data_IF_121312138602
#
_entry.id   IF_121312138602
#
_cell.length_a   1.000
_cell.length_b   1.000
_cell.length_c   1.000
_cell.angle_alpha   90.00
_cell.angle_beta   90.00
_cell.angle_gamma   90.00
#
_symmetry.space_group_name_H-M   'P 1'
#
loop_
_entity.id
_entity.type
_entity.pdbx_description
1 polymer ?
#
# COMPACT_ATOMS: atom_id res chain seq x y z
N UNK A 1 -12.66 -23.51 0.04
CA UNK A 1 -12.93 -24.32 -0.98
C UNK A 1 -13.91 -25.20 -1.23
N UNK A 2 -14.67 -25.61 -0.08
CA UNK A 2 -16.00 -26.69 0.06
C UNK A 2 -16.90 -25.83 -0.42
N UNK A 3 -16.82 -24.87 -0.91
CA UNK A 3 -18.11 -24.12 -1.74
C UNK A 3 -18.12 -24.93 -3.20
N UNK A 4 -19.57 -24.82 -3.53
CA UNK A 4 -19.60 -24.89 -5.21
C UNK A 4 -19.01 -24.02 -5.72
N UNK A 5 -18.36 -24.12 -7.11
CA UNK A 5 -17.94 -22.94 -7.89
C UNK A 5 -16.69 -22.11 -7.55
N UNK A 6 -15.88 -22.69 -5.83
CA UNK A 6 -14.81 -21.70 -5.63
C UNK A 6 -13.83 -23.16 -6.39
N UNK A 7 -12.57 -22.32 -6.49
CA UNK A 7 -11.81 -23.00 -7.54
C UNK A 7 -10.56 -23.34 -6.82
N UNK A 8 -10.38 -21.83 -5.62
CA UNK A 8 -8.79 -21.46 -4.99
C UNK A 8 -9.21 -20.46 -4.47
N UNK A 9 -8.62 -20.67 -3.44
CA UNK A 9 -8.54 -19.67 -2.29
C UNK A 9 -6.51 -19.42 -1.87
N UNK A 10 -6.46 -18.68 -2.07
CA UNK A 10 -4.70 -18.40 -2.11
C UNK A 10 -4.12 -17.12 -1.32
N UNK A 11 -3.24 -17.37 -0.37
CA UNK A 11 -2.86 -16.59 0.32
C UNK A 11 -1.82 -16.07 -0.88
N UNK A 12 -0.74 -15.05 0.16
CA UNK A 12 0.41 -13.76 -0.36
C UNK A 12 1.56 -15.14 -0.17
N UNK A 13 1.60 -15.97 1.02
CA UNK A 13 3.08 -16.80 0.92
C UNK A 13 2.53 -18.29 -0.05
N UNK A 14 1.79 -19.12 -0.25
CA UNK A 14 0.93 -19.68 -1.47
C UNK A 14 0.96 -18.68 -3.09
N UNK A 15 0.79 -17.84 -2.89
CA UNK A 15 1.45 -17.16 -4.46
C UNK A 15 2.31 -16.56 -4.69
N UNK A 16 3.96 -16.58 -3.64
CA UNK A 16 5.06 -16.06 -3.86
C UNK A 16 5.64 -17.83 -3.90
N UNK A 17 5.31 -18.90 -3.17
CA UNK A 17 5.61 -20.09 -3.58
C UNK A 17 5.74 -20.42 -5.00
N UNK A 18 4.16 -20.15 -5.80
CA UNK A 18 3.84 -20.43 -7.04
C UNK A 18 4.72 -19.90 -8.04
N UNK A 19 5.64 -18.82 -7.33
CA UNK A 19 6.54 -17.84 -8.27
C UNK A 19 5.60 -16.39 -8.67
N UNK A 20 4.52 -16.05 -8.54
CA UNK A 20 3.95 -15.03 -8.47
C UNK A 20 3.66 -13.88 -7.31
N UNK A 21 3.95 -12.61 -7.98
CA UNK A 21 4.03 -12.11 -6.64
C UNK A 21 5.36 -11.93 -6.02
N UNK A 22 6.69 -12.26 -6.20
CA UNK A 22 7.82 -12.36 -5.44
C UNK A 22 8.51 -11.53 -5.31
N UNK A 23 8.38 -10.17 -5.53
CA UNK A 23 8.70 -8.94 -5.59
C UNK A 23 7.48 -7.93 -5.06
N UNK A 24 8.00 -7.50 -4.29
CA UNK A 24 6.96 -6.16 -3.17
C UNK A 24 6.69 -5.55 -4.66
N UNK A 25 6.14 -4.31 -4.78
CA UNK A 25 5.48 -3.58 -5.29
C UNK A 25 6.43 -2.46 -5.36
N UNK A 26 6.66 -2.19 -6.50
CA UNK A 26 7.55 -0.60 -6.68
C UNK A 26 7.28 0.48 -6.38
N UNK A 27 8.45 1.23 -5.43
CA UNK A 27 8.40 2.57 -5.22
C UNK A 27 7.55 3.14 -6.14
N UNK A 28 6.75 4.03 -7.01
CA UNK A 28 6.65 4.59 -8.24
C UNK A 28 7.05 5.59 -8.09
N UNK A 29 7.93 6.47 -6.85
CA UNK A 29 7.94 7.78 -6.71
C UNK A 29 8.35 7.98 -5.23
N UNK A 30 10.30 7.77 -6.04
CA UNK A 30 11.41 7.90 -5.06
C UNK A 30 11.46 9.30 -4.35
N UNK A 31 11.41 9.69 -2.93
CA UNK A 31 11.45 11.40 -2.57
C UNK A 31 12.94 11.76 -2.93
N UNK A 32 13.74 11.14 -2.36
CA UNK A 32 15.33 11.45 -2.09
C UNK A 32 15.74 9.88 -1.98
N UNK A 33 17.04 9.75 -2.52
CA UNK A 33 17.83 8.32 -2.65
C UNK A 33 18.23 7.43 -1.54
N UNK A 34 18.18 8.37 -0.23
CA UNK A 34 18.32 7.60 1.58
C UNK A 34 16.66 7.18 1.57
N UNK A 35 15.91 7.55 0.79
CA UNK A 35 14.22 6.91 1.15
C UNK A 35 14.55 5.25 1.63
N UNK A 36 13.58 5.19 2.99
CA UNK A 36 13.55 3.84 3.38
C UNK A 36 12.02 3.57 2.71
N UNK A 37 11.88 2.60 1.63
CA UNK A 37 10.96 1.63 0.85
C UNK A 37 10.53 0.71 1.87
N UNK A 38 9.38 0.40 2.73
CA UNK A 38 9.42 -0.86 3.10
C UNK A 38 8.46 -1.83 2.20
N UNK A 39 9.00 -2.64 1.91
CA UNK A 39 8.20 -4.06 0.72
C UNK A 39 6.76 -4.12 1.26
N UNK A 40 6.12 -3.88 -0.16
CA UNK A 40 4.40 -3.65 0.47
C UNK A 40 4.36 -4.52 -1.13
N UNK A 41 3.77 -5.96 -0.68
CA UNK A 41 3.35 -6.90 -1.63
C UNK A 41 1.89 -6.81 -1.98
N UNK A 42 1.34 -7.95 -3.03
CA UNK A 42 -0.59 -6.84 -3.53
C UNK A 42 -0.92 -7.84 -3.00
N UNK A 43 -0.64 -9.21 -2.02
CA UNK A 43 -1.16 -9.88 -0.96
C UNK A 43 -0.60 -9.97 0.30
N UNK A 44 -0.87 -9.90 1.12
CA UNK A 44 0.07 -9.70 2.37
C UNK A 44 0.56 -10.91 3.01
N UNK A 45 2.21 -11.26 2.61
CA UNK A 45 2.76 -12.66 2.73
C UNK A 45 2.46 -13.15 4.72
N UNK A 46 3.19 -12.11 5.43
CA UNK A 46 3.25 -12.62 6.89
C UNK A 46 2.32 -12.05 7.57
N UNK A 47 2.64 -10.58 7.63
CA UNK A 47 1.77 -9.53 8.48
C UNK A 47 1.30 -8.58 7.63
N UNK A 48 -0.47 -8.08 7.92
CA UNK A 48 -1.06 -7.38 7.73
C UNK A 48 -0.77 -5.71 7.85
N UNK A 49 -0.46 -5.10 7.52
CA UNK A 49 -0.14 -3.70 7.44
C UNK A 49 -0.92 -2.63 8.13
N UNK A 50 -2.09 -3.19 7.52
CA UNK A 50 -3.45 -1.35 8.02
C UNK A 50 -4.77 -2.14 7.34
N UNK A 51 -5.74 -1.62 8.13
CA UNK A 51 -7.42 -2.21 7.77
C UNK A 51 -7.02 -1.80 6.14
N UNK A 52 -7.69 -3.02 5.82
CA UNK A 52 -8.01 -2.79 3.82
C UNK A 52 -6.25 -3.44 3.03
N UNK A 53 -5.51 -3.80 3.92
CA UNK A 53 -4.46 -4.96 3.38
C UNK A 53 -4.98 -6.51 2.73
N UNK A 54 -4.94 -6.60 1.87
CA UNK A 54 -5.18 -8.09 1.36
C UNK A 54 -4.71 -9.13 1.75
N UNK A 55 -5.25 -10.03 2.51
CA UNK A 55 -4.67 -11.21 3.11
C UNK A 55 -4.97 -12.67 1.94
N UNK A 56 -6.23 -12.92 1.15
CA UNK A 56 -6.26 -13.66 0.43
C UNK A 56 -6.96 -13.36 -0.93
N UNK A 57 -7.17 -14.20 -1.82
CA UNK A 57 -7.54 -14.23 -2.85
C UNK A 57 -8.71 -14.84 -3.20
N UNK A 58 -9.64 -15.06 -3.40
CA UNK A 58 -10.78 -15.83 -3.93
C UNK A 58 -11.12 -16.22 -5.30
N UNK A 59 -10.80 -17.51 -5.72
CA UNK A 59 -10.98 -17.53 -7.21
C UNK A 59 -12.55 -18.74 -7.35
N UNK A 60 -13.66 -17.85 -7.87
CA UNK A 60 -14.69 -18.32 -8.49
C UNK A 60 -15.12 -18.21 -9.51
N UNK A 61 -16.23 -19.46 -10.43
CA UNK A 61 -16.55 -19.63 -11.45
C UNK A 61 -17.97 -18.42 -11.85
N UNK A 62 -17.96 -17.74 -10.92
CA UNK A 62 -19.17 -16.62 -11.01
C UNK A 62 -19.30 -15.64 -9.83
N UNK A 63 -19.64 -14.75 -10.44
CA UNK A 63 -19.49 -13.03 -9.78
C UNK A 63 -20.59 -13.35 -8.23
N UNK A 64 -21.80 -14.10 -8.31
CA UNK A 64 -22.64 -14.30 -7.03
C UNK A 64 -21.96 -14.90 -5.69
N UNK A 65 -21.54 -16.20 -6.54
CA UNK A 65 -21.12 -16.79 -5.39
C UNK A 65 -19.53 -16.81 -4.89
N UNK A 66 -18.63 -15.94 -5.34
CA UNK A 66 -17.70 -15.05 -5.07
C UNK A 66 -17.99 -14.49 -3.95
N UNK A 67 -18.99 -13.13 -3.64
CA UNK A 67 -19.18 -12.80 -2.69
C UNK A 67 -19.50 -13.24 -1.67
N UNK A 68 -20.03 -14.76 -1.71
CA UNK A 68 -20.60 -15.58 -0.30
C UNK A 68 -19.29 -16.41 -0.07
N UNK A 69 -18.28 -16.66 -0.86
CA UNK A 69 -17.03 -17.22 -0.38
C UNK A 69 -16.20 -16.60 0.10
N UNK A 70 -15.67 -15.22 -0.23
CA UNK A 70 -15.20 -14.76 0.37
C UNK A 70 -15.49 -14.32 2.53
N UNK A 71 -17.14 -14.21 2.50
CA UNK A 71 -18.14 -14.19 3.94
C UNK A 71 -17.65 -15.43 4.65
N UNK A 72 -16.80 -16.48 3.84
CA UNK A 72 -16.85 -17.46 4.78
C UNK A 72 -15.08 -17.76 4.66
N UNK A 73 -14.39 -16.75 4.54
CA UNK A 73 -13.01 -16.56 4.80
C UNK A 73 -12.55 -15.91 6.08
N UNK A 74 -12.32 -17.26 6.93
CA UNK A 74 -11.85 -16.61 8.57
C UNK A 74 -10.39 -16.43 8.55
N UNK A 75 -9.99 -15.49 9.04
CA UNK A 75 -9.04 -15.01 9.33
C UNK A 75 -8.74 -14.73 10.46
N UNK A 76 -7.68 -15.88 11.39
CA UNK A 76 -7.09 -15.41 12.47
C UNK A 76 -6.06 -14.58 12.83
N UNK A 77 -6.07 -13.63 13.82
CA UNK A 77 -4.79 -12.54 13.76
C UNK A 77 -4.30 -12.65 15.18
N UNK A 78 -2.90 -12.12 15.01
CA UNK A 78 -2.38 -12.22 16.06
C UNK A 78 -2.28 -10.68 16.64
N UNK A 79 -2.37 -9.74 17.17
CA UNK A 79 -2.55 -8.55 17.11
C UNK A 79 -0.87 -8.04 17.53
N UNK A 80 -0.67 -6.71 16.63
CA UNK A 80 0.40 -6.20 17.20
C UNK A 80 0.32 -4.77 17.58
N UNK A 81 1.33 -4.18 18.15
CA UNK A 81 1.04 -3.35 18.55
C UNK A 81 0.80 -2.25 17.18
N UNK A 82 -0.39 -1.22 17.44
CA UNK A 82 -0.54 -0.70 16.11
C UNK A 82 0.08 1.00 16.30
N UNK A 83 0.36 1.57 15.22
CA UNK A 83 1.32 2.64 15.34
C UNK A 83 -0.03 4.03 14.12
N UNK A 84 -1.09 4.78 14.99
CA UNK A 84 -2.14 5.37 14.89
C UNK A 84 -1.47 6.88 14.37
N UNK A 85 -1.35 7.31 15.87
CA UNK A 85 -0.73 8.47 16.23
C UNK A 85 0.84 9.04 15.73
N UNK A 86 0.92 9.72 14.77
CA UNK A 86 2.26 10.52 13.60
C UNK A 86 3.26 10.74 15.15
N UNK A 87 2.85 11.27 15.99
CA UNK A 87 4.04 12.02 17.56
C UNK A 87 4.39 10.52 17.50
N UNK A 88 3.64 9.79 18.24
CA UNK A 88 4.11 8.35 19.04
C UNK A 88 5.35 7.56 17.62
N UNK A 89 4.60 7.61 16.26
CA UNK A 89 5.47 6.77 15.11
C UNK A 89 6.33 7.51 15.38
N UNK A 90 6.70 8.65 14.91
CA UNK A 90 8.55 10.16 15.06
C UNK A 90 9.05 9.69 16.48
N UNK A 91 8.40 9.39 17.40
CA UNK A 91 9.29 9.20 18.57
C UNK A 91 9.37 7.66 18.91
N UNK A 92 9.24 6.55 17.83
CA UNK A 92 9.81 5.50 18.06
C UNK A 92 8.84 4.28 18.91
N UNK A 93 7.93 4.95 19.61
CA UNK A 93 7.18 4.23 20.47
C UNK A 93 6.62 2.28 20.38
N UNK A 94 6.16 2.45 18.71
CA UNK A 94 6.61 1.28 18.06
C UNK A 94 6.34 1.62 17.01
N UNK A 95 6.78 0.47 16.48
CA UNK A 95 7.01 0.56 14.42
C UNK A 95 6.06 -0.10 13.92
N UNK A 96 5.83 0.71 13.00
CA UNK A 96 5.06 0.35 11.53
C UNK A 96 4.92 -0.96 10.92
N UNK A 97 6.40 -1.12 10.88
CA UNK A 97 6.80 -2.39 10.35
C UNK A 97 7.87 -2.96 10.88
N UNK A 98 7.39 -4.14 11.49
CA UNK A 98 8.48 -5.11 12.26
C UNK A 98 9.24 -5.32 11.65
N UNK A 99 10.08 -5.20 10.76
CA UNK A 99 11.38 -5.12 9.72
C UNK A 99 12.37 -4.28 9.99
N UNK A 100 11.76 -3.18 10.08
CA UNK A 100 12.36 -1.82 10.32
C UNK A 100 12.68 -1.54 11.70
N UNK A 101 14.02 -0.38 11.79
CA UNK A 101 14.42 0.42 13.14
C UNK A 101 13.77 1.58 12.93
N UNK A 102 12.93 1.68 11.85
CA UNK A 102 12.36 3.51 12.36
C UNK A 102 11.16 3.76 10.92
N UNK A 103 10.24 4.65 11.64
CA UNK A 103 8.84 4.57 11.28
C UNK A 103 9.39 5.95 10.30
N UNK A 104 10.69 6.82 10.04
CA UNK A 104 10.84 7.88 9.31
C UNK A 104 11.05 7.25 7.81
N UNK A 105 10.22 7.54 7.14
CA UNK A 105 10.53 7.09 5.62
C UNK A 105 11.82 7.97 5.04
N UNK A 106 11.84 9.23 5.03
CA UNK A 106 12.67 10.13 4.02
C UNK A 106 12.52 11.30 4.99
N UNK A 107 13.77 12.25 4.84
CA UNK A 107 13.51 13.32 5.51
C UNK A 107 14.12 14.78 3.85
N UNK A 108 13.17 15.56 3.82
CA UNK A 108 13.00 16.35 3.18
C UNK A 108 12.98 17.88 2.68
N UNK A 109 14.03 18.42 3.06
CA UNK A 109 14.04 19.82 3.83
C UNK A 109 13.60 21.03 2.27
N UNK A 110 12.94 21.58 2.75
CA UNK A 110 12.05 22.15 1.91
C UNK A 110 12.89 23.76 1.62
N UNK A 111 13.71 24.07 2.66
CA UNK A 111 14.05 25.62 2.95
C UNK A 111 15.92 25.37 2.23
N UNK A 112 15.75 26.45 1.33
CA UNK A 112 16.82 26.48 0.74
C UNK A 112 17.86 27.64 1.37
N UNK A 113 17.53 27.85 2.01
CA UNK A 113 18.35 29.40 2.84
C UNK A 113 18.35 29.47 4.34
N UNK A 114 18.51 28.23 5.20
CA UNK A 114 18.05 27.83 6.90
C UNK A 114 18.76 29.22 7.51
N UNK A 115 19.86 29.40 7.53
CA UNK A 115 20.33 30.03 8.09
C UNK A 115 19.91 32.14 8.10
N UNK A 116 19.58 32.08 6.88
CA UNK A 116 18.52 33.54 6.32
C UNK A 116 17.32 32.96 7.31
N UNK A 117 16.70 31.91 7.03
CA UNK A 117 15.21 32.18 7.79
C UNK A 117 15.33 31.62 9.08
N UNK A 118 16.45 31.68 9.85
CA UNK A 118 16.51 31.57 11.21
C UNK A 118 17.23 33.12 11.60
N UNK A 119 17.61 33.77 10.98
CA UNK A 119 18.19 35.50 10.89
C UNK A 119 17.23 36.45 11.32
N UNK A 120 16.11 35.91 9.95
CA UNK A 120 14.69 37.14 10.11
C UNK A 120 13.83 36.34 11.09
N UNK A 121 13.96 35.30 11.49
CA UNK A 121 12.98 34.83 12.86
C UNK A 121 13.44 35.57 14.22
N UNK A 122 15.00 35.62 14.16
CA UNK A 122 15.55 36.06 15.12
C UNK A 122 15.51 37.68 15.56
N UNK A 123 15.81 38.72 14.14
CA UNK A 123 14.93 40.16 13.86
C UNK A 123 13.79 40.27 13.72
N UNK A 124 12.68 39.18 14.04
CA UNK A 124 11.38 40.04 13.41
C UNK A 124 10.99 40.11 15.07
N UNK A 125 10.21 41.41 14.71
CA UNK A 125 9.49 42.29 15.65
C UNK A 125 8.82 41.45 17.08
N UNK A 126 7.97 40.57 16.33
CA UNK A 126 7.06 39.25 16.91
C UNK A 126 7.23 38.32 15.50
N UNK A 127 6.60 37.03 17.16
CA UNK A 127 7.33 35.49 16.30
C UNK A 127 5.72 35.06 16.94
N UNK A 128 4.95 34.70 15.99
CA UNK A 128 3.29 33.79 16.36
C UNK A 128 4.10 32.26 16.27
N UNK A 129 3.82 31.66 17.09
CA UNK A 129 4.14 30.22 17.26
C UNK A 129 2.35 29.46 17.02
N UNK A 130 2.23 28.46 16.24
CA UNK A 130 1.09 27.28 17.05
C UNK A 130 1.03 25.99 15.97
N UNK A 131 0.52 25.40 16.91
CA UNK A 131 0.66 23.97 16.44
C UNK A 131 -0.70 23.51 15.64
N UNK A 132 -0.68 22.81 14.46
CA UNK A 132 -1.86 22.72 13.79
C UNK A 132 -1.27 20.89 13.50
N UNK A 133 -2.75 20.15 13.83
CA UNK A 133 -3.00 18.85 13.47
C UNK A 133 -4.01 18.51 12.48
N UNK A 134 -3.32 17.84 10.85
CA UNK A 134 -4.06 18.15 10.29
C UNK A 134 -4.52 16.87 9.97
N UNK A 135 -5.85 16.01 10.49
CA UNK A 135 -5.90 14.78 10.31
C UNK A 135 -6.07 13.81 8.94
N UNK A 136 -5.71 12.56 9.14
CA UNK A 136 -5.56 11.72 7.60
C UNK A 136 -7.27 11.61 7.34
N UNK A 137 -7.39 11.95 5.95
CA UNK A 137 -8.79 11.67 5.20
C UNK A 137 -8.61 10.73 4.58
N UNK A 138 -9.89 9.87 4.21
CA UNK A 138 -9.90 8.67 3.41
C UNK A 138 -10.44 9.41 2.12
N UNK A 139 -10.28 9.64 0.93
CA UNK A 139 -10.48 9.85 -0.20
C UNK A 139 -11.96 9.03 -0.58
N UNK A 140 -13.28 9.34 -0.22
CA UNK A 140 -13.92 8.43 -1.25
C UNK A 140 -15.07 9.30 -2.24
N UNK A 141 -14.46 8.62 -3.38
CA UNK A 141 -14.69 8.75 -5.07
C UNK A 141 -15.92 8.10 -5.17
N UNK A 142 -17.14 9.03 -5.65
CA UNK A 142 -18.32 8.49 -6.05
C UNK A 142 -17.77 7.37 -7.57
N UNK A 143 -16.34 7.00 -8.30
CA UNK A 143 -16.36 6.36 -8.79
C UNK A 143 -15.78 5.44 -8.22
N UNK A 144 -15.58 4.24 -7.88
CA UNK A 144 -15.43 2.67 -6.85
C UNK A 144 -13.94 2.45 -8.08
N UNK A 145 -13.24 1.36 -7.13
CA UNK A 145 -12.26 1.16 -8.08
C UNK A 145 -12.56 -0.31 -8.32
N UNK A 146 -11.77 -0.56 -9.47
CA UNK A 146 -12.25 -1.29 -10.45
C UNK A 146 -10.91 -1.94 -11.81
N UNK A 147 -11.26 -3.06 -12.22
CA UNK A 147 -9.81 -3.47 -12.84
C UNK A 147 -11.11 -4.65 -13.75
N UNK A 148 -10.78 -4.97 -15.03
CA UNK A 148 -10.99 -5.91 -16.01
C UNK A 148 -10.05 -6.54 -16.74
N UNK A 149 -9.34 -7.71 -16.57
CA UNK A 149 -8.48 -8.33 -17.15
C UNK A 149 -8.64 -9.15 -18.18
N UNK A 150 -8.56 -8.81 -19.64
CA UNK A 150 -9.29 -9.84 -20.52
C UNK A 150 -7.59 -10.42 -21.53
N UNK A 151 -7.55 -11.57 -21.38
CA UNK A 151 -6.60 -11.98 -22.61
C UNK A 151 -6.98 -12.69 -23.52
N UNK A 152 -6.00 -12.25 -24.33
CA UNK A 152 -6.29 -12.45 -26.06
C UNK A 152 -6.39 -13.81 -26.29
N UNK A 153 -7.41 -14.15 -27.25
CA UNK A 153 -7.33 -15.30 -27.56
C UNK A 153 -6.09 -15.85 -28.57
N UNK A 154 -5.27 -15.06 -28.83
CA UNK A 154 -4.33 -15.08 -29.39
C UNK A 154 -2.99 -16.02 -28.95
N UNK A 155 -3.16 -15.26 -27.39
CA UNK A 155 -1.95 -15.69 -26.17
C UNK A 155 -0.82 -14.35 -26.42
N UNK A 156 -0.67 -14.27 -25.05
CA UNK A 156 0.53 -13.44 -24.81
C UNK A 156 0.18 -11.67 -24.50
N UNK A 157 -0.68 -11.25 -24.63
CA UNK A 157 -1.53 -10.41 -24.23
C UNK A 157 -2.53 -10.44 -23.29
N UNK A 158 -2.32 -9.20 -22.34
CA UNK A 158 -3.78 -8.97 -21.81
C UNK A 158 -4.01 -7.53 -21.98
N UNK A 159 -5.06 -7.22 -22.27
CA UNK A 159 -6.04 -5.76 -22.26
C UNK A 159 -6.50 -5.80 -21.06
N UNK A 160 -6.25 -4.55 -20.41
CA UNK A 160 -6.31 -4.42 -19.04
C UNK A 160 -7.30 -2.88 -18.81
N UNK A 161 -8.44 -2.86 -18.28
CA UNK A 161 -9.19 -2.05 -18.23
C UNK A 161 -8.91 -1.31 -16.35
N UNK A 162 -8.89 -0.09 -16.40
CA UNK A 162 -8.98 -0.06 -14.99
C UNK A 162 -9.47 1.57 -14.41
N UNK A 163 -9.99 2.07 -13.75
CA UNK A 163 -9.92 3.65 -13.37
C UNK A 163 -8.46 3.86 -13.01
N UNK A 164 -8.05 4.92 -14.01
CA UNK A 164 -6.76 5.15 -13.35
C UNK A 164 -6.60 6.78 -14.30
N UNK A 165 -5.64 7.31 -13.58
CA UNK A 165 -5.08 8.88 -13.85
C UNK A 165 -3.94 8.79 -14.71
N UNK A 166 -2.66 7.38 -14.51
CA UNK A 166 -1.39 7.14 -14.83
C UNK A 166 -1.23 5.98 -15.58
N UNK A 167 -2.11 5.72 -16.86
CA UNK A 167 -2.04 4.19 -17.38
C UNK A 167 -0.77 3.87 -17.66
N UNK A 168 0.37 4.56 -18.19
CA UNK A 168 1.37 4.36 -18.01
C UNK A 168 2.49 3.92 -17.20
N UNK A 169 2.16 4.48 -16.14
CA UNK A 169 3.09 4.08 -14.75
C UNK A 169 2.28 3.12 -14.35
N UNK A 170 0.82 2.52 -14.72
CA UNK A 170 0.16 1.19 -14.39
C UNK A 170 0.54 0.05 -15.20
N UNK A 171 0.82 0.46 -16.33
CA UNK A 171 1.15 -0.62 -17.00
C UNK A 171 2.75 -0.92 -16.87
N UNK A 172 3.75 -0.45 -16.70
CA UNK A 172 4.96 -0.47 -16.17
C UNK A 172 4.71 -1.48 -14.73
N UNK A 173 4.22 -0.95 -14.00
CA UNK A 173 4.44 -1.70 -12.48
C UNK A 173 3.54 -2.88 -12.74
N UNK A 174 2.34 -3.18 -13.31
CA UNK A 174 1.71 -4.54 -13.87
C UNK A 174 3.21 -5.31 -14.28
N UNK A 175 3.84 -5.17 -14.97
CA UNK A 175 4.69 -5.69 -15.79
C UNK A 175 5.95 -5.80 -15.34
N UNK A 176 6.23 -5.55 -14.05
CA UNK A 176 7.37 -5.38 -13.24
C UNK A 176 6.86 -6.52 -12.44
N UNK A 177 5.55 -6.75 -11.94
CA UNK A 177 4.93 -7.60 -11.04
C UNK A 177 4.11 -8.95 -11.54
N UNK A 178 4.23 -9.18 -12.54
CA UNK A 178 3.53 -10.11 -13.29
C UNK A 178 4.38 -10.74 -14.13
N UNK A 179 6.16 -10.35 -14.46
CA UNK A 179 6.60 -10.94 -15.37
C UNK A 179 6.22 -10.23 -16.81
#
# INVERSE_FOLDING_TARGET
ESMPGVHSVLTGAQLAEMGLWQAPLPCAWPVTEDMVNPPHYPVAISEAKHVGDIVAVVLCSDRYGVVDAVEQVVVDYTPLPAVVNLQDAVDGKAMAHSDLETNKAFHWPLDPNPEGTAAAFANAAHVVKARFVQQRLIPMPMEPRGCLAVPSPAGGEIVFYSATQIPHILKIMIAATSG
#
